data_IF_710174895153
#
_entry.id   IF_710174895153
#
_cell.length_a   1.000
_cell.length_b   1.000
_cell.length_c   1.000
_cell.angle_alpha   90.00
_cell.angle_beta   90.00
_cell.angle_gamma   90.00
#
_symmetry.space_group_name_H-M   'P 1'
#
loop_
_entity.id
_entity.type
_entity.pdbx_description
1 polymer ?
#
# COMPACT_ATOMS: atom_id res chain seq x y z
N UNK A 1 19.03 -16.17 -5.08
CA UNK A 1 18.35 -15.25 -4.66
C UNK A 1 17.85 -15.12 -3.71
N UNK A 2 17.61 -14.70 -2.81
CA UNK A 2 16.87 -14.39 -1.42
C UNK A 2 15.34 -13.87 -2.32
N UNK A 3 14.56 -15.13 -1.98
CA UNK A 3 12.75 -14.47 -2.16
C UNK A 3 12.81 -13.44 -1.69
N UNK A 4 12.66 -12.87 -2.29
CA UNK A 4 12.12 -10.87 -1.69
C UNK A 4 10.47 -11.49 -1.52
N UNK A 5 10.21 -11.54 0.16
CA UNK A 5 8.97 -11.70 0.39
C UNK A 5 8.15 -10.54 -0.24
N UNK A 6 7.25 -10.49 -0.61
CA UNK A 6 6.25 -8.99 -1.66
C UNK A 6 6.11 -8.49 -0.32
N UNK A 7 5.87 -7.04 -0.94
CA UNK A 7 6.15 -5.96 -0.25
C UNK A 7 4.45 -5.76 0.36
N UNK A 8 3.63 -6.29 0.17
CA UNK A 8 2.25 -6.52 1.20
C UNK A 8 2.53 -7.86 2.25
N UNK A 9 3.67 -8.93 1.73
CA UNK A 9 3.52 -9.61 2.86
C UNK A 9 4.67 -9.61 3.62
N UNK A 10 5.13 -8.32 3.80
CA UNK A 10 6.18 -8.69 4.44
C UNK A 10 5.85 -7.68 6.41
N UNK A 11 4.74 -7.61 6.45
CA UNK A 11 3.88 -7.64 7.66
C UNK A 11 2.83 -7.68 7.82
N UNK A 12 1.94 -8.04 8.93
CA UNK A 12 0.47 -8.91 8.86
C UNK A 12 -0.39 -7.50 8.77
N UNK A 13 0.23 -6.33 9.55
CA UNK A 13 -0.44 -5.02 9.40
C UNK A 13 -0.60 -3.94 8.05
N UNK A 14 0.40 -4.44 7.12
CA UNK A 14 0.45 -4.12 5.72
C UNK A 14 -0.60 -3.19 5.30
N UNK A 15 -1.61 -4.62 4.74
CA UNK A 15 -3.01 -4.07 4.28
C UNK A 15 -3.68 -3.02 5.06
N UNK A 16 -4.15 -3.11 6.37
CA UNK A 16 -4.53 -2.09 7.21
C UNK A 16 -3.95 -0.70 7.00
N UNK A 17 -2.45 -0.28 6.97
CA UNK A 17 -1.95 0.70 7.08
C UNK A 17 -1.99 1.78 5.60
N UNK A 18 -2.48 0.32 4.22
CA UNK A 18 -2.23 0.96 2.83
C UNK A 18 -3.64 1.55 3.24
N UNK A 19 -4.56 0.96 3.55
CA UNK A 19 -6.35 1.42 3.51
C UNK A 19 -6.43 2.50 4.20
N UNK A 20 -5.83 2.89 5.54
CA UNK A 20 -5.87 3.56 6.21
C UNK A 20 -5.66 5.22 5.61
N UNK A 21 -3.77 4.76 4.60
CA UNK A 21 -3.35 5.78 4.31
C UNK A 21 -4.11 6.25 2.32
N UNK A 22 -4.49 5.58 1.95
CA UNK A 22 -5.88 5.66 1.28
C UNK A 22 -6.74 6.44 1.74
N UNK A 23 -8.01 5.72 2.73
CA UNK A 23 -8.74 6.69 2.95
C UNK A 23 -8.40 8.20 3.58
N UNK A 24 -7.52 8.14 4.77
CA UNK A 24 -6.66 9.56 5.16
C UNK A 24 -6.32 10.54 3.88
N UNK A 25 -5.63 10.04 2.92
CA UNK A 25 -4.84 10.90 2.21
C UNK A 25 -5.70 11.35 0.91
N UNK A 26 -6.80 10.28 0.71
CA UNK A 26 -7.79 10.44 -0.70
C UNK A 26 -9.20 11.65 -0.05
N UNK A 27 -9.29 11.51 1.35
CA UNK A 27 -10.27 12.46 1.97
C UNK A 27 -10.26 13.59 2.16
N UNK A 28 -8.87 13.82 2.65
CA UNK A 28 -8.29 15.20 3.39
C UNK A 28 -8.25 16.23 2.54
N UNK A 29 -8.98 17.23 2.71
CA UNK A 29 -9.21 18.59 2.18
C UNK A 29 -8.13 19.58 1.72
N UNK A 30 -7.27 19.78 3.00
CA UNK A 30 -6.42 20.90 3.42
C UNK A 30 -5.42 20.73 2.18
N UNK A 31 -4.63 19.41 2.04
CA UNK A 31 -3.71 19.05 0.81
C UNK A 31 -4.12 17.91 0.45
N UNK A 32 -3.17 18.18 -0.91
CA UNK A 32 -3.20 16.79 -1.75
C UNK A 32 -1.93 15.80 -1.47
N UNK A 33 -0.87 16.87 -1.27
CA UNK A 33 0.92 16.07 -0.52
C UNK A 33 0.77 16.74 0.74
N UNK A 34 1.91 15.88 1.40
CA UNK A 34 2.68 16.52 2.38
C UNK A 34 4.02 15.58 2.64
N UNK A 35 4.52 16.31 3.59
CA UNK A 35 5.79 15.26 4.42
C UNK A 35 5.43 13.97 4.91
N UNK A 36 5.95 12.52 4.72
CA UNK A 36 5.37 11.49 5.60
C UNK A 36 5.18 11.75 7.10
N UNK A 37 6.48 12.26 7.73
CA UNK A 37 6.02 12.39 9.17
C UNK A 37 5.07 13.65 9.31
N UNK A 38 4.69 14.59 8.73
CA UNK A 38 3.81 15.29 8.94
C UNK A 38 1.97 14.49 8.26
N UNK A 39 2.19 13.52 7.64
CA UNK A 39 1.40 12.67 7.60
C UNK A 39 0.48 12.44 8.87
N UNK A 40 1.12 11.81 10.14
CA UNK A 40 1.53 11.21 11.62
C UNK A 40 0.28 11.85 11.91
N UNK A 41 -0.04 13.30 11.72
CA UNK A 41 -0.63 13.94 12.55
C UNK A 41 -2.69 13.78 12.03
N UNK A 42 -2.35 12.86 10.94
CA UNK A 42 -4.02 12.24 11.25
C UNK A 42 -3.88 10.85 10.66
N UNK A 43 -2.89 10.26 10.32
CA UNK A 43 -2.57 8.74 10.38
C UNK A 43 -2.16 7.86 11.65
N UNK A 44 -1.58 9.05 12.94
CA UNK A 44 -0.79 8.02 13.69
C UNK A 44 0.70 7.81 12.89
N UNK A 45 1.41 6.99 13.22
CA UNK A 45 2.71 6.09 12.72
C UNK A 45 2.33 4.71 12.40
N UNK A 46 2.86 4.02 11.07
CA UNK A 46 2.50 2.65 10.65
C UNK A 46 2.73 1.82 11.62
N UNK A 47 1.99 0.56 11.42
CA UNK A 47 1.64 -0.41 12.46
C UNK A 47 3.19 -1.87 11.54
N UNK A 48 3.02 -0.84 10.61
CA UNK A 48 3.78 -2.26 9.22
C UNK A 48 4.91 -1.95 8.74
N UNK A 49 5.96 -0.67 9.02
CA UNK A 49 6.81 0.22 8.60
C UNK A 49 7.61 0.91 10.00
N UNK A 50 8.91 1.30 9.42
CA UNK A 50 9.56 2.29 10.12
C UNK A 50 8.72 4.06 10.03
N UNK A 51 8.23 4.32 9.08
CA UNK A 51 7.59 5.69 8.37
C UNK A 51 6.53 5.33 7.20
N UNK A 52 5.70 6.36 6.99
CA UNK A 52 4.99 6.35 6.21
C UNK A 52 5.77 6.77 4.60
N UNK A 53 6.97 7.08 4.78
CA UNK A 53 7.88 7.12 3.25
C UNK A 53 8.27 5.65 3.19
N UNK A 54 8.53 4.88 3.42
CA UNK A 54 8.97 3.30 3.87
C UNK A 54 7.09 2.76 2.79
N UNK A 55 6.44 2.67 3.48
CA UNK A 55 5.08 2.03 2.94
C UNK A 55 4.63 2.89 1.40
N UNK A 56 4.62 4.42 1.04
CA UNK A 56 4.96 5.25 0.18
C UNK A 56 5.68 4.16 -0.93
N UNK A 57 7.16 4.21 -0.74
CA UNK A 57 7.96 3.68 -1.67
C UNK A 57 7.72 2.52 -2.08
N UNK A 58 6.76 1.61 -0.97
CA UNK A 58 7.04 0.26 -1.22
C UNK A 58 5.78 -0.21 -1.97
N UNK A 59 4.75 0.40 -2.16
CA UNK A 59 3.34 0.63 -2.74
C UNK A 59 3.08 1.95 -3.39
N UNK A 60 4.20 1.98 -4.73
CA UNK A 60 4.67 2.55 -5.64
C UNK A 60 2.72 2.70 -6.69
N UNK A 61 2.01 1.70 -6.62
CA UNK A 61 0.80 1.47 -7.39
C UNK A 61 -0.28 2.59 -6.65
N UNK A 62 -0.29 2.85 -5.66
CA UNK A 62 -1.03 4.05 -4.99
C UNK A 62 -0.28 5.00 -4.45
N UNK A 63 0.93 5.31 -4.22
CA UNK A 63 1.59 6.51 -3.60
C UNK A 63 2.84 6.34 -4.21
N UNK A 64 2.43 8.28 -4.34
CA UNK A 64 3.81 8.54 -4.96
C UNK A 64 4.83 9.32 -3.56
N UNK A 65 6.17 9.04 -3.61
CA UNK A 65 6.91 9.85 -2.74
C UNK A 65 7.64 10.48 -4.05
N UNK A 66 7.76 11.69 -3.26
CA UNK A 66 9.00 12.80 -4.32
C UNK A 66 9.68 13.42 -3.43
N UNK A 67 10.91 13.84 -3.94
CA UNK A 67 12.18 14.26 -3.72
C UNK A 67 11.94 15.78 -3.88
N UNK A 68 12.01 16.97 -3.44
CA UNK A 68 11.43 18.14 -3.93
C UNK A 68 12.92 18.80 -3.81
N UNK A 69 13.60 18.83 -5.56
CA UNK A 69 14.87 19.45 -6.11
C UNK A 69 15.67 20.42 -5.12
N UNK A 70 16.72 20.25 -4.87
CA UNK A 70 17.68 20.84 -3.97
C UNK A 70 17.28 20.36 -2.47
N UNK A 71 16.44 19.75 -1.92
CA UNK A 71 16.52 19.50 -0.41
C UNK A 71 16.21 17.89 -0.13
N UNK A 72 16.56 17.90 1.26
CA UNK A 72 15.88 16.23 1.74
C UNK A 72 14.62 15.93 1.80
N UNK A 73 13.59 16.59 1.59
CA UNK A 73 12.17 16.81 1.97
C UNK A 73 11.89 15.89 0.74
N UNK A 74 11.42 15.16 1.43
CA UNK A 74 10.04 14.29 0.36
C UNK A 74 8.77 14.28 0.56
N UNK A 75 7.88 14.54 -0.22
CA UNK A 75 6.50 14.65 -0.19
C UNK A 75 5.61 13.29 -0.95
N UNK A 76 4.47 12.69 -0.06
CA UNK A 76 4.10 11.72 -0.05
C UNK A 76 2.63 12.32 -0.40
N UNK A 77 1.76 11.63 -1.68
CA UNK A 77 0.98 11.78 -2.03
C UNK A 77 0.29 10.43 -2.39
N UNK A 78 -1.18 10.53 -2.55
CA UNK A 78 -1.89 9.53 -3.39
C UNK A 78 -1.74 9.97 -4.94
N UNK A 79 -1.30 8.68 -6.32
CA UNK A 79 -1.31 9.08 -7.40
C UNK A 79 -2.38 9.17 -7.81
N UNK A 80 -3.49 8.88 -7.55
CA UNK A 80 -4.55 9.18 -8.56
C UNK A 80 -5.03 10.87 -7.76
N UNK A 81 -4.64 11.33 -7.06
CA UNK A 81 -5.22 12.41 -6.29
C UNK A 81 -4.36 13.63 -7.16
N UNK A 82 -2.97 13.13 -7.11
CA UNK A 82 -2.01 14.10 -7.71
C UNK A 82 -2.03 14.24 -9.40
N UNK A 83 -3.07 12.98 -10.08
CA UNK A 83 -3.07 13.17 -11.24
C UNK A 83 -4.56 14.12 -11.64
N UNK A 84 -4.93 14.88 -10.66
CA UNK A 84 -6.04 15.70 -10.85
C UNK A 84 -5.50 16.88 -10.70
N UNK A 85 -6.23 17.68 -11.39
CA UNK A 85 -5.77 19.71 -11.50
C UNK A 85 -6.15 20.26 -10.14
N UNK A 86 -5.05 21.40 -10.10
CA UNK A 86 -4.87 22.39 -9.01
C UNK A 86 -6.05 23.10 -8.74
N UNK A 87 -7.32 22.60 -8.88
CA UNK A 87 -8.61 23.61 -8.88
C UNK A 87 -8.67 23.71 -8.12
N UNK A 88 -9.06 23.54 -6.55
CA UNK A 88 -9.03 22.98 -5.72
C UNK A 88 -9.48 24.28 -4.43
N UNK A 89 -10.19 24.80 -4.15
CA UNK A 89 -9.95 25.61 -2.74
C UNK A 89 -10.62 25.26 -1.93
N UNK A 90 -9.57 25.03 -0.81
CA UNK A 90 -9.48 24.26 0.76
C UNK A 90 -10.30 24.75 1.48
N UNK A 91 -10.21 26.32 1.18
CA UNK A 91 -10.77 27.14 2.34
C UNK A 91 -12.58 27.03 2.37
N UNK A 92 -12.90 27.40 0.35
CA UNK A 92 -14.11 27.47 0.28
C UNK A 92 -14.88 25.97 0.30
N UNK A 93 -13.98 24.75 -0.10
CA UNK A 93 -14.56 23.48 0.19
C UNK A 93 -15.07 22.81 -1.35
N UNK A 94 -14.46 23.53 -2.89
CA UNK A 94 -14.98 23.57 -3.69
C UNK A 94 -13.88 23.54 -4.92
N UNK A 95 -14.17 22.74 -6.18
CA UNK A 95 -13.20 22.92 -7.19
C UNK A 95 -13.69 24.55 -7.82
N UNK A 96 -12.85 25.31 -8.28
CA UNK A 96 -13.09 26.56 -9.08
C UNK A 96 -13.15 26.55 -10.57
N UNK A 97 -13.90 26.89 -11.68
CA UNK A 97 -14.40 27.38 -13.12
C UNK A 97 -12.89 28.09 -12.87
N UNK A 98 -12.01 27.41 -14.36
CA UNK A 98 -11.25 28.20 -14.86
C UNK A 98 -11.40 29.49 -15.26
N UNK A 99 -12.47 30.40 -15.48
CA UNK A 99 -12.86 31.82 -15.18
C UNK A 99 -12.36 32.16 -13.63
N UNK A 100 -12.95 31.54 -12.99
CA UNK A 100 -12.32 32.08 -11.66
C UNK A 100 -11.16 31.95 -11.22
N UNK A 101 -10.64 30.65 -11.79
CA UNK A 101 -8.85 30.42 -11.26
C UNK A 101 -8.45 31.75 -12.13
N UNK A 102 -8.50 32.26 -13.30
CA UNK A 102 -8.23 33.70 -13.85
C UNK A 102 -8.32 34.65 -13.31
N UNK A 103 -9.12 34.77 -12.39
CA UNK A 103 -9.34 36.31 -11.94
C UNK A 103 -8.57 36.23 -10.55
N UNK A 104 -8.24 34.49 -10.24
CA UNK A 104 -7.08 34.86 -8.70
C UNK A 104 -5.85 35.64 -8.78
N UNK A 105 -5.29 36.40 -7.78
CA UNK A 105 -4.06 36.66 -7.96
C UNK A 105 -2.73 35.33 -7.53
N UNK A 106 -1.84 35.86 -8.00
CA UNK A 106 -0.97 34.83 -7.39
C UNK A 106 -0.91 33.90 -6.55
N UNK A 107 -0.99 34.74 -5.26
CA UNK A 107 -0.88 33.85 -3.87
C UNK A 107 -2.07 33.27 -3.93
N UNK A 108 -3.29 33.87 -4.07
CA UNK A 108 -4.88 33.04 -4.31
C UNK A 108 -4.40 31.62 -5.07
N UNK A 109 -4.11 31.68 -6.12
CA UNK A 109 -3.69 30.51 -6.77
C UNK A 109 -2.76 29.35 -6.34
N UNK A 110 -1.38 29.78 -5.59
CA UNK A 110 -0.71 29.09 -4.75
C UNK A 110 -1.37 28.50 -3.39
N UNK A 111 -2.62 28.94 -3.22
CA UNK A 111 -3.24 27.92 -2.01
C UNK A 111 -4.11 26.97 -2.93
N UNK A 112 -4.61 27.02 -3.85
CA UNK A 112 -4.96 25.74 -4.76
C UNK A 112 -4.39 24.30 -4.95
N UNK A 113 -5.27 23.73 -4.35
CA UNK A 113 -5.09 22.18 -4.23
C UNK A 113 -5.64 21.26 -5.31
N UNK A 114 -5.21 19.80 -5.01
CA UNK A 114 -6.66 18.77 -5.84
C UNK A 114 -7.53 18.42 -4.84
N UNK A 115 -8.27 18.42 -5.50
CA UNK A 115 -10.16 17.96 -5.14
C UNK A 115 -9.38 16.36 -4.24
N UNK A 116 -10.70 16.73 -2.97
CA UNK A 116 -10.46 14.60 -2.59
C UNK A 116 -10.69 13.95 -3.45
N UNK A 117 -11.08 12.91 -3.32
CA UNK A 117 -11.71 11.69 -4.16
C UNK A 117 -12.97 11.35 -3.55
N UNK A 118 -13.28 11.09 -4.89
CA UNK A 118 -14.75 10.47 -4.35
C UNK A 118 -14.76 9.32 -3.78
N UNK A 119 -16.26 8.72 -2.82
CA UNK A 119 -16.20 7.67 -1.80
C UNK A 119 -15.75 6.50 -3.36
N UNK A 120 -16.32 6.55 -4.25
CA UNK A 120 -16.17 5.49 -5.19
C UNK A 120 -14.78 4.81 -5.46
N UNK A 121 -13.96 6.23 -5.95
CA UNK A 121 -12.59 6.48 -6.25
C UNK A 121 -11.92 5.85 -4.92
N UNK A 122 -11.98 5.93 -3.74
CA UNK A 122 -11.62 5.21 -2.40
C UNK A 122 -11.80 3.86 -2.43
N UNK A 123 -13.13 3.59 -2.67
CA UNK A 123 -13.32 2.50 -2.68
C UNK A 123 -12.87 1.68 -3.54
N UNK A 124 -12.94 2.02 -4.91
CA UNK A 124 -11.81 1.36 -5.71
C UNK A 124 -10.31 1.08 -5.57
N UNK A 125 -9.73 2.06 -4.91
CA UNK A 125 -8.01 1.95 -4.68
C UNK A 125 -8.16 1.15 -3.38
N UNK A 126 -9.27 0.87 -2.49
CA UNK A 126 -9.37 0.15 -1.12
C UNK A 126 -9.63 -1.58 -1.53
N UNK A 127 -10.24 -1.47 -2.68
CA UNK A 127 -10.52 -3.06 -3.85
C UNK A 127 -9.04 -3.23 -4.19
N UNK A 128 -8.40 -2.53 -4.91
CA UNK A 128 -7.18 -2.99 -5.76
C UNK A 128 -6.40 -3.33 -4.79
N UNK A 129 -6.29 -2.21 -3.64
CA UNK A 129 -5.46 -3.11 -2.27
C UNK A 129 -5.55 -4.65 -2.41
N UNK A 130 -6.98 -4.80 -1.72
CA UNK A 130 -7.43 -5.84 -1.10
C UNK A 130 -7.05 -7.13 -1.98
N UNK A 131 -7.09 -6.96 -3.54
CA UNK A 131 -6.73 -7.69 -4.51
C UNK A 131 -5.55 -8.20 -4.89
N UNK A 132 -4.96 -6.58 -4.90
CA UNK A 132 -3.08 -6.89 -4.88
C UNK A 132 -2.33 -8.08 -3.61
N UNK A 133 -3.03 -7.28 -2.74
CA UNK A 133 -2.64 -8.47 -1.24
C UNK A 133 -3.23 -9.68 -1.60
N UNK A 134 -4.20 -10.29 -1.61
CA UNK A 134 -4.66 -11.55 -1.89
C UNK A 134 -3.89 -12.22 -3.23
N UNK A 135 -3.61 -11.52 -4.05
CA UNK A 135 -2.55 -12.31 -5.04
C UNK A 135 -1.27 -12.72 -5.11
N UNK A 136 -0.82 -11.91 -3.70
CA UNK A 136 0.59 -11.69 -2.91
C UNK A 136 0.10 -12.98 -2.07
N UNK A 137 -0.84 -13.13 -1.45
CA UNK A 137 -0.77 -14.72 -0.65
C UNK A 137 -1.34 -15.59 -1.39
N UNK A 138 -1.36 -15.68 -2.39
CA UNK A 138 -1.90 -16.81 -3.57
C UNK A 138 -0.74 -17.25 -4.33
N UNK A 139 0.15 -16.25 -4.69
CA UNK A 139 1.11 -16.20 -5.35
C UNK A 139 2.67 -17.49 -3.81
N UNK A 140 2.54 -16.86 -2.94
CA UNK A 140 3.54 -17.57 -1.93
C UNK A 140 2.85 -18.91 -1.64
N UNK A 141 1.21 -19.05 -1.35
CA UNK A 141 0.73 -20.55 -1.30
C UNK A 141 1.39 -21.20 -2.41
N UNK A 142 0.99 -20.38 -3.79
CA UNK A 142 1.48 -21.51 -4.52
C UNK A 142 3.29 -22.02 -4.53
N UNK A 143 3.90 -21.45 -4.36
CA UNK A 143 5.43 -21.55 -3.90
C UNK A 143 5.02 -23.45 -3.09
N UNK A 144 4.42 -23.31 -2.53
CA UNK A 144 4.55 -24.30 -0.89
C UNK A 144 3.35 -25.86 -2.11
N UNK A 145 3.34 -25.74 -3.01
CA UNK A 145 2.03 -26.83 -4.12
C UNK A 145 3.43 -27.99 -3.78
N UNK A 146 4.20 -28.40 -3.61
CA UNK A 146 5.19 -29.40 -3.41
C UNK A 146 4.72 -30.33 -1.95
N UNK A 147 4.55 -29.01 -0.96
CA UNK A 147 4.22 -29.85 0.40
C UNK A 147 3.12 -31.09 0.31
N UNK A 148 2.12 -30.89 -0.33
CA UNK A 148 1.30 -32.23 -0.54
C UNK A 148 1.68 -33.32 -0.81
N UNK A 149 2.51 -33.24 -2.01
CA UNK A 149 2.92 -34.48 -2.77
C UNK A 149 4.32 -34.96 -1.99
N UNK A 150 5.11 -34.31 -1.12
CA UNK A 150 6.47 -35.00 -0.80
C UNK A 150 6.37 -35.71 0.39
N UNK A 151 5.27 -34.54 1.75
CA UNK A 151 5.11 -35.38 2.97
C UNK A 151 4.24 -37.05 2.83
N UNK A 152 3.56 -37.03 1.93
CA UNK A 152 3.06 -38.47 2.16
C UNK A 152 3.73 -39.89 1.79
N UNK A 153 4.69 -38.72 0.92
CA UNK A 153 5.71 -39.77 0.13
C UNK A 153 7.01 -40.13 1.03
N UNK A 154 7.40 -38.70 1.70
CA UNK A 154 8.00 -39.49 3.42
C UNK A 154 7.57 -40.10 4.16
N UNK A 155 6.70 -39.98 4.17
CA UNK A 155 5.80 -40.52 5.86
C UNK A 155 5.75 -42.13 5.23
N UNK A 156 5.17 -42.96 3.51
CA UNK A 156 5.44 -43.54 3.52
C UNK A 156 6.74 -44.35 3.28
N UNK A 157 7.84 -43.97 3.35
CA UNK A 157 9.52 -44.58 3.13
C UNK A 157 9.58 -45.04 5.04
N UNK A 158 9.07 -43.66 5.71
CA UNK A 158 9.75 -44.28 6.80
C UNK A 158 8.99 -45.14 7.20
N UNK A 159 7.49 -45.37 7.47
CA UNK A 159 6.74 -46.34 7.67
C UNK A 159 7.10 -47.69 7.10
N UNK A 160 7.37 -47.70 5.91
CA UNK A 160 8.09 -49.05 4.97
C UNK A 160 9.81 -49.54 6.01
N UNK A 161 10.04 -48.78 5.71
CA UNK A 161 11.41 -49.24 6.74
C UNK A 161 10.93 -49.69 8.14
N UNK A 162 10.35 -48.64 8.94
CA UNK A 162 10.14 -49.71 10.44
C UNK A 162 9.47 -50.65 10.18
N UNK A 163 8.33 -51.30 9.13
CA UNK A 163 7.92 -52.45 8.80
C UNK A 163 8.67 -53.04 8.90
N UNK A 164 9.78 -52.94 8.05
CA UNK A 164 10.60 -53.87 7.61
C UNK A 164 11.88 -54.23 8.61
N UNK A 165 12.06 -53.02 9.75
CA UNK A 165 13.01 -53.00 10.79
C UNK A 165 11.99 -54.43 11.85
N UNK A 166 10.78 -54.46 11.86
CA UNK A 166 9.95 -54.44 13.19
C UNK A 166 9.84 -56.49 12.40
N UNK A 167 9.21 -56.29 11.24
CA UNK A 167 9.52 -57.71 10.54
C UNK A 167 10.79 -58.49 10.54
N UNK A 168 12.26 -58.04 10.61
CA UNK A 168 13.30 -58.77 10.56
C UNK A 168 13.38 -59.24 12.44
N UNK A 169 13.18 -58.14 13.57
CA UNK A 169 13.79 -58.61 14.89
C UNK A 169 12.80 -59.22 15.37
N UNK A 170 11.28 -59.39 14.94
CA UNK A 170 10.60 -60.69 15.53
C UNK A 170 10.19 -62.13 14.75
N UNK A 171 11.37 -62.34 14.38
CA UNK A 171 11.97 -63.31 14.17
C UNK A 171 12.86 -64.27 15.08
#
# INVERSE_FOLDING_TARGET
>A
MKNKLSPYLAHEGRLADIIAAIQVMGTYPKFASREPQKWEDKLDKPTSAASWAEICNEHPEFFRLRESNGSDRRWASLRWRWALDEDYDPDEGRSLSQDEINRLTDQQRRKLTRAPLESSQIETLIDAAISLHTRAIEYERQKQWWVPVVIPAVTALIGAGLGFVGAWLGK
#
